data_IF_375397436972
#
_entry.id   IF_375397436972
#
_cell.length_a   1.000
_cell.length_b   1.000
_cell.length_c   1.000
_cell.angle_alpha   90.00
_cell.angle_beta   90.00
_cell.angle_gamma   90.00
#
_symmetry.space_group_name_H-M   'P 1'
#
loop_
_entity.id
_entity.type
_entity.pdbx_description
1 polymer ?
#
# COMPACT_ATOMS: atom_id res chain seq x y z
N UNK A 1 -20.86 -11.12 34.03
CA UNK A 1 -19.61 -11.20 32.94
C UNK A 1 -18.32 -11.58 33.75
N UNK A 2 -17.57 -12.57 33.13
CA UNK A 2 -16.33 -13.02 33.45
C UNK A 2 -14.93 -12.18 33.19
N UNK A 3 -14.06 -12.08 33.89
CA UNK A 3 -12.81 -11.55 33.36
C UNK A 3 -12.37 -11.71 32.19
N UNK A 4 -12.57 -13.25 31.82
CA UNK A 4 -12.15 -14.10 30.69
C UNK A 4 -12.46 -13.57 29.01
N UNK A 5 -14.28 -13.53 29.41
CA UNK A 5 -15.05 -12.93 28.29
C UNK A 5 -14.69 -11.41 27.92
N UNK A 6 -14.48 -10.39 29.06
CA UNK A 6 -14.07 -9.02 28.71
C UNK A 6 -12.61 -8.83 28.16
N UNK A 7 -11.69 -9.53 28.27
CA UNK A 7 -10.59 -9.97 27.56
C UNK A 7 -10.24 -10.17 26.58
N UNK A 8 -11.19 -11.84 25.94
CA UNK A 8 -11.55 -11.93 24.96
C UNK A 8 -12.12 -10.74 23.61
N UNK A 9 -13.33 -10.09 24.39
CA UNK A 9 -13.97 -9.05 23.34
C UNK A 9 -12.96 -7.76 23.33
N UNK A 10 -11.74 -7.60 24.12
CA UNK A 10 -10.36 -6.66 23.75
C UNK A 10 -9.95 -6.98 22.91
N UNK A 11 -9.60 -8.64 23.35
CA UNK A 11 -8.47 -9.26 21.93
C UNK A 11 -8.67 -8.92 20.45
N UNK A 12 -10.47 -9.17 20.12
CA UNK A 12 -10.95 -9.36 18.85
C UNK A 12 -11.31 -7.86 18.91
N UNK A 13 -12.01 -6.85 19.53
CA UNK A 13 -11.83 -5.12 19.19
C UNK A 13 -10.17 -4.89 18.41
N UNK A 14 -9.08 -5.10 19.29
CA UNK A 14 -7.85 -5.04 19.04
C UNK A 14 -7.38 -5.47 17.47
N UNK A 15 -8.02 -6.60 17.56
CA UNK A 15 -7.60 -7.60 16.31
C UNK A 15 -7.97 -6.86 15.15
N UNK A 16 -9.26 -6.25 15.20
CA UNK A 16 -10.10 -6.16 13.92
C UNK A 16 -9.81 -4.35 13.51
N UNK A 17 -9.20 -3.82 14.75
CA UNK A 17 -8.65 -2.25 14.44
C UNK A 17 -7.15 -2.72 14.12
N UNK A 18 -6.76 -3.43 14.15
CA UNK A 18 -5.09 -3.70 14.08
C UNK A 18 -4.74 -4.20 12.58
N UNK A 19 -6.10 -4.73 11.67
CA UNK A 19 -6.52 -5.59 10.19
C UNK A 19 -7.02 -4.24 9.33
N UNK A 20 -7.89 -3.60 10.34
CA UNK A 20 -8.02 -2.39 9.81
C UNK A 20 -7.39 -1.13 9.36
N UNK A 21 -6.27 -0.82 10.25
CA UNK A 21 -5.04 -0.07 10.00
C UNK A 21 -3.99 -0.69 9.12
N UNK A 22 -3.73 -1.89 9.16
CA UNK A 22 -2.82 -2.20 7.68
C UNK A 22 -3.18 -2.39 6.43
N UNK A 23 -4.61 -2.65 6.58
CA UNK A 23 -5.88 -2.80 4.81
C UNK A 23 -5.27 -1.39 4.41
N UNK A 24 -5.37 -0.36 5.45
CA UNK A 24 -5.51 1.19 4.86
C UNK A 24 -4.05 1.44 4.60
N UNK A 25 -3.17 0.64 5.33
CA UNK A 25 -1.91 1.19 5.24
C UNK A 25 -1.51 0.77 3.81
N UNK A 26 -2.05 -0.52 3.57
CA UNK A 26 -1.13 -1.17 2.45
C UNK A 26 -2.23 -0.66 0.75
N UNK A 27 -3.29 -0.08 0.78
CA UNK A 27 -4.06 0.90 -0.15
C UNK A 27 -2.96 2.03 -0.36
N UNK A 28 -2.85 2.98 1.10
CA UNK A 28 -2.30 4.33 1.15
C UNK A 28 -0.67 3.79 0.27
N UNK A 29 -0.21 2.99 0.45
CA UNK A 29 1.12 2.75 0.01
C UNK A 29 1.16 2.50 -1.19
N UNK A 30 0.35 1.71 -1.61
CA UNK A 30 0.15 1.56 -3.03
C UNK A 30 -0.23 2.58 -4.03
N UNK A 31 -0.85 3.44 -3.51
CA UNK A 31 -1.10 4.60 -4.49
C UNK A 31 -0.23 5.60 -4.19
N UNK A 32 0.78 5.87 -2.48
CA UNK A 32 2.24 6.89 -3.16
C UNK A 32 3.20 6.11 -4.01
N UNK A 33 3.23 4.48 -4.07
CA UNK A 33 4.56 4.01 -5.01
C UNK A 33 4.12 4.95 -6.33
N UNK A 34 2.50 4.10 -6.49
CA UNK A 34 2.07 4.81 -7.84
C UNK A 34 2.23 6.20 -8.65
N UNK A 35 2.42 7.42 -7.34
CA UNK A 35 2.55 8.16 -7.90
C UNK A 35 3.89 9.08 -8.35
N UNK A 36 4.75 7.97 -7.63
CA UNK A 36 5.98 8.36 -7.99
C UNK A 36 5.98 7.38 -8.96
N UNK A 37 6.02 6.13 -8.95
CA UNK A 37 5.90 5.72 -10.66
C UNK A 37 5.68 6.33 -12.16
N UNK A 38 4.37 6.82 -11.76
CA UNK A 38 3.53 7.97 -12.49
C UNK A 38 4.21 8.90 -12.87
N UNK A 39 5.05 9.79 -11.92
CA UNK A 39 6.02 10.71 -12.32
C UNK A 39 6.94 10.10 -13.08
N UNK A 40 7.63 9.00 -12.60
CA UNK A 40 9.09 8.91 -13.02
C UNK A 40 8.73 8.24 -14.94
N UNK A 41 7.29 7.78 -14.88
CA UNK A 41 6.97 7.25 -16.29
C UNK A 41 6.82 8.36 -17.42
N UNK A 42 5.92 9.69 -16.65
CA UNK A 42 5.92 10.86 -17.00
C UNK A 42 4.70 11.07 -17.53
N UNK A 43 3.53 9.74 -16.74
CA UNK A 43 2.03 10.06 -17.23
C UNK A 43 1.74 11.04 -16.66
N UNK A 44 0.37 11.80 -17.31
CA UNK A 44 -0.18 12.73 -17.42
C UNK A 44 -1.32 12.77 -16.45
N UNK A 45 -1.87 11.40 -16.22
CA UNK A 45 -2.47 11.78 -15.15
C UNK A 45 -2.14 10.85 -14.40
N UNK A 46 -1.18 11.15 -13.15
CA UNK A 46 -0.69 10.22 -12.19
C UNK A 46 -1.72 9.64 -11.36
N UNK A 47 -2.58 10.54 -10.56
CA UNK A 47 -3.94 10.37 -9.63
C UNK A 47 -4.49 9.77 -9.99
N UNK A 48 -5.13 9.46 -11.29
CA UNK A 48 -5.80 8.16 -12.03
C UNK A 48 -5.02 7.11 -11.72
N UNK A 49 -3.70 6.74 -12.37
CA UNK A 49 -2.70 5.49 -11.96
C UNK A 49 -2.34 4.99 -10.85
N UNK A 50 -2.27 5.98 -9.83
CA UNK A 50 -1.80 5.98 -8.00
C UNK A 50 -3.20 5.28 -7.83
N UNK A 51 -4.17 5.54 -8.41
CA UNK A 51 -5.58 5.10 -7.29
C UNK A 51 -5.73 3.49 -8.41
N UNK A 52 -5.47 2.97 -9.57
CA UNK A 52 -5.44 1.72 -10.40
C UNK A 52 -4.38 1.24 -9.48
N UNK A 53 -3.44 1.44 -9.15
CA UNK A 53 -2.52 0.67 -8.16
C UNK A 53 -3.13 0.50 -6.95
N UNK A 54 -3.36 1.28 -6.39
CA UNK A 54 -4.27 1.05 -5.04
C UNK A 54 -5.59 0.08 -4.79
N UNK A 55 -6.31 0.12 -5.89
CA UNK A 55 -6.96 -0.89 -6.30
C UNK A 55 -6.63 -2.44 -6.55
N UNK A 56 -5.77 -2.43 -7.25
CA UNK A 56 -4.50 -3.64 -7.64
C UNK A 56 -4.22 -4.39 -6.18
N UNK A 57 -3.48 -3.38 -5.50
CA UNK A 57 -3.29 -3.65 -3.65
C UNK A 57 -4.30 -4.64 -3.21
N UNK A 58 -5.45 -3.54 -3.59
CA UNK A 58 -6.90 -4.44 -2.94
C UNK A 58 -7.26 -5.48 -3.35
N UNK A 59 -7.46 -5.65 -4.16
CA UNK A 59 -8.35 -6.53 -5.37
C UNK A 59 -7.22 -7.84 -5.23
N UNK A 60 -5.53 -7.77 -5.63
CA UNK A 60 -4.73 -8.55 -6.13
C UNK A 60 -2.97 -7.90 -5.62
N UNK A 61 -3.63 -8.43 -4.49
CA UNK A 61 -1.83 -7.60 -3.94
C UNK A 61 -0.19 -8.11 -3.77
N UNK A 62 -0.48 -9.55 -4.51
CA UNK A 62 0.83 -10.82 -4.62
C UNK A 62 0.54 -10.01 -6.52
N UNK A 63 -0.21 -9.11 -7.49
CA UNK A 63 0.33 -8.38 -8.54
C UNK A 63 0.88 -7.12 -8.55
N UNK A 64 0.91 -6.14 -7.61
CA UNK A 64 1.38 -5.43 -7.58
C UNK A 64 2.71 -4.80 -7.91
N UNK A 65 3.64 -5.68 -7.38
CA UNK A 65 5.33 -5.49 -7.68
C UNK A 65 5.89 -5.84 -9.29
N UNK A 66 5.09 -7.00 -9.99
CA UNK A 66 4.71 -7.19 -11.40
C UNK A 66 4.03 -6.56 -12.41
N UNK A 67 3.21 -5.77 -11.68
CA UNK A 67 2.48 -4.76 -12.70
C UNK A 67 3.21 -3.40 -12.70
N UNK A 68 3.61 -3.00 -11.74
CA UNK A 68 4.63 -1.73 -11.80
C UNK A 68 5.90 -2.26 -12.63
N UNK A 69 6.26 -3.50 -12.64
CA UNK A 69 7.71 -3.73 -13.40
C UNK A 69 7.41 -3.48 -14.81
N UNK A 70 5.99 -3.89 -14.95
CA UNK A 70 5.85 -3.91 -16.49
C UNK A 70 5.39 -2.87 -16.88
N UNK A 71 4.51 -1.59 -15.97
CA UNK A 71 4.76 -0.76 -16.59
C UNK A 71 5.77 0.28 -17.03
N UNK A 72 6.50 0.29 -16.09
CA UNK A 72 8.51 0.81 -16.47
C UNK A 72 8.79 0.01 -17.56
N UNK A 73 8.40 -0.81 -17.91
CA UNK A 73 9.18 -1.60 -19.07
C UNK A 73 8.42 -1.13 -20.51
N UNK A 74 6.95 -1.13 -20.22
CA UNK A 74 6.41 -0.56 -21.33
C UNK A 74 6.33 0.84 -21.17
N UNK A 75 6.79 1.75 -20.61
CA UNK A 75 7.52 3.15 -20.44
C UNK A 75 8.94 3.09 -20.81
N UNK A 76 9.63 1.73 -21.19
CA UNK A 76 11.05 1.79 -21.25
C UNK A 76 12.07 2.73 -20.24
N UNK A 77 11.21 3.04 -19.33
CA UNK A 77 12.33 3.53 -18.33
C UNK A 77 12.60 2.49 -17.28
N UNK A 78 14.10 2.77 -17.29
CA UNK A 78 15.19 1.85 -16.70
C UNK A 78 14.82 2.24 -15.25
N UNK A 79 14.40 1.23 -14.35
CA UNK A 79 14.06 1.14 -12.93
C UNK A 79 14.89 0.08 -12.67
N UNK A 80 15.40 -0.31 -11.80
CA UNK A 80 15.65 -1.73 -10.77
C UNK A 80 14.79 -2.21 -10.20
N UNK A 81 14.54 -3.45 -10.06
CA UNK A 81 13.29 -4.05 -9.52
C UNK A 81 14.06 -3.99 -7.90
N UNK A 82 15.11 -3.84 -7.50
CA UNK A 82 15.35 -3.42 -6.05
C UNK A 82 14.93 -2.20 -5.88
N UNK A 83 15.15 -1.06 -6.16
CA UNK A 83 14.41 -0.29 -6.38
C UNK A 83 12.99 0.17 -5.70
N UNK A 84 12.28 -0.55 -6.98
CA UNK A 84 10.79 -0.96 -7.04
C UNK A 84 10.63 -1.11 -5.83
N UNK A 85 11.27 -2.40 -5.28
CA UNK A 85 10.98 -2.94 -3.88
C UNK A 85 11.49 -1.87 -2.41
N UNK A 86 12.09 -1.48 -2.52
CA UNK A 86 12.94 -0.36 -1.66
C UNK A 86 11.47 0.40 -1.32
N UNK A 87 10.82 0.94 -2.55
CA UNK A 87 10.20 2.30 -2.75
C UNK A 87 8.61 1.84 -2.34
N UNK A 88 8.27 0.45 -2.85
CA UNK A 88 7.15 0.07 -2.07
C UNK A 88 7.41 -0.37 -0.42
N UNK A 89 8.33 -0.45 0.00
CA UNK A 89 8.66 -1.07 1.55
C UNK A 89 8.30 0.89 2.41
N UNK A 90 9.20 1.76 1.72
CA UNK A 90 9.61 2.92 2.89
C UNK A 90 7.88 3.70 2.19
N UNK A 91 6.99 3.46 1.48
CA UNK A 91 5.30 3.98 1.20
C UNK A 91 5.08 3.49 2.33
N UNK A 92 4.97 2.04 2.56
CA UNK A 92 3.89 1.23 3.42
C UNK A 92 4.60 1.85 4.88
N UNK A 93 5.49 1.40 4.95
CA UNK A 93 6.37 2.47 6.38
C UNK A 93 5.42 3.60 6.70
N UNK A 94 5.87 4.78 5.82
CA UNK A 94 4.96 6.25 5.89
C UNK A 94 3.43 6.39 5.83
N UNK A 95 2.73 5.28 4.73
CA UNK A 95 1.61 5.43 5.08
C UNK A 95 0.98 4.29 6.40
N UNK A 96 1.72 3.66 7.02
CA UNK A 96 1.48 3.05 8.11
C UNK A 96 1.40 4.28 9.28
N UNK A 97 2.88 5.27 9.43
CA UNK A 97 2.83 6.29 9.92
C UNK A 97 1.84 7.14 10.31
N UNK A 98 1.57 7.22 9.01
CA UNK A 98 0.49 8.64 8.66
C UNK A 98 -1.00 8.25 9.29
N UNK A 99 -1.09 6.69 9.51
CA UNK A 99 -2.48 6.61 9.98
C UNK A 99 -2.10 5.98 11.38
N UNK A 100 -1.06 5.98 11.98
CA UNK A 100 -0.50 6.12 13.44
C UNK A 100 -1.26 7.60 14.03
N UNK A 101 -0.36 8.67 13.22
CA UNK A 101 -0.60 9.91 14.11
C UNK A 101 -1.64 10.50 13.49
N UNK A 102 -2.36 10.01 13.33
CA UNK A 102 -4.04 10.63 12.74
C UNK A 102 -5.11 9.98 13.25
N UNK A 103 -5.22 9.22 14.23
CA UNK A 103 -5.79 8.38 15.17
C UNK A 103 -6.20 9.12 16.56
#
# INVERSE_FOLDING_TARGET
>A
MTALNERARALETQFARQQELRFKADARGAAMIGRWAGYVMGIDDVEAYARSLATTQIVEPHRLLDRIRQDFANARVPVQEAEIASRMHQYLEQAADELYYHV
#
